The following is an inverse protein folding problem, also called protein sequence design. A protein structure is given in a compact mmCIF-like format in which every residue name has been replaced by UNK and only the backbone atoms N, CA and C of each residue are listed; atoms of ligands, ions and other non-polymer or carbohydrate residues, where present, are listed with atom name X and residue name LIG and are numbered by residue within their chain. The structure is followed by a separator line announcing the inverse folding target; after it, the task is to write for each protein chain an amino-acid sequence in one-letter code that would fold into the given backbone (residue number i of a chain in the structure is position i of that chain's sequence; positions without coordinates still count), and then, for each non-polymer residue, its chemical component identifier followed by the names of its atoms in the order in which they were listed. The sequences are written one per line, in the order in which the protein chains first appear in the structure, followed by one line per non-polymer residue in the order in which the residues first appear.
data_IF_092511047123
#
_entry.id   IF_092511047123
#
_cell.length_a   1.000
_cell.length_b   1.000
_cell.length_c   1.000
_cell.angle_alpha   90.00
_cell.angle_beta   90.00
_cell.angle_gamma   90.00
#
_symmetry.space_group_name_H-M   'P 1'
#
loop_
_entity.id
_entity.type
_entity.pdbx_description
1 polymer ?
#
# COMPACT_ATOMS: atom_id res chain seq x y z
N UNK A 1 -11.47 2.35 4.19
CA UNK A 1 -10.29 3.06 3.19
C UNK A 1 -9.29 2.52 3.68
N UNK A 2 -8.66 2.84 4.73
CA UNK A 2 -7.56 3.24 6.10
C UNK A 2 -7.72 2.53 7.03
N UNK A 3 -8.61 1.65 7.71
CA UNK A 3 -8.60 1.32 8.56
C UNK A 3 -8.91 2.14 10.32
N UNK A 4 -8.99 3.09 9.75
CA UNK A 4 -9.22 4.00 11.07
C UNK A 4 -9.98 3.53 11.78
N UNK A 5 -10.23 3.12 13.27
CA UNK A 5 -11.43 3.38 13.40
C UNK A 5 -12.60 4.91 14.29
N UNK A 6 -13.77 4.95 13.57
CA UNK A 6 -14.26 5.92 14.67
C UNK A 6 -14.95 5.69 15.57
N UNK A 7 -15.04 6.65 17.15
CA UNK A 7 -15.98 6.10 18.33
C UNK A 7 -17.13 7.01 18.29
N UNK A 8 -18.21 6.79 18.94
CA UNK A 8 -19.41 6.86 18.94
C UNK A 8 -19.84 7.00 17.15
N UNK A 9 -19.43 6.69 16.26
CA UNK A 9 -20.59 6.57 14.90
C UNK A 9 -21.93 4.92 15.01
N UNK A 10 -23.13 5.15 14.60
CA UNK A 10 -23.91 4.43 15.13
C UNK A 10 -23.76 3.11 13.69
N UNK A 11 -23.13 3.14 12.74
CA UNK A 11 -23.13 2.11 12.00
C UNK A 11 -21.89 2.52 10.85
N UNK A 12 -20.67 1.98 11.64
CA UNK A 12 -19.25 2.08 11.05
C UNK A 12 -19.22 0.52 10.49
N UNK A 13 -19.50 0.77 9.21
CA UNK A 13 -19.26 -0.51 7.86
C UNK A 13 -18.66 -0.05 6.49
N UNK A 14 -18.52 -0.77 5.80
CA UNK A 14 -17.98 -1.29 4.47
C UNK A 14 -18.58 -0.20 3.33
N UNK A 15 -18.37 0.49 2.83
CA UNK A 15 -18.99 1.17 1.59
C UNK A 15 -18.70 1.64 0.39
N UNK A 16 -17.63 1.26 0.02
CA UNK A 16 -17.13 0.76 -1.27
C UNK A 16 -15.99 0.07 -1.82
N UNK A 17 -15.85 -1.38 -0.47
CA UNK A 17 -15.03 -2.04 -1.14
C UNK A 17 -16.26 -3.19 -1.21
N UNK A 18 -16.23 -4.92 -1.91
CA UNK A 18 -16.76 -5.55 -1.93
C UNK A 18 -17.16 -5.95 -0.27
N UNK A 19 -18.62 -6.72 -0.51
CA UNK A 19 -18.37 -7.51 0.90
C UNK A 19 -17.43 -8.52 1.60
N UNK A 20 -16.66 -9.18 0.82
CA UNK A 20 -16.11 -10.00 1.44
C UNK A 20 -14.49 -9.73 1.75
N UNK A 21 -14.67 -8.10 1.27
CA UNK A 21 -13.19 -7.79 0.48
C UNK A 21 -12.12 -7.54 2.04
N UNK A 22 -10.74 -8.36 1.93
CA UNK A 22 -9.86 -8.42 2.95
C UNK A 22 -8.49 -7.63 3.00
N UNK A 23 -8.84 -6.37 4.17
CA UNK A 23 -7.63 -5.16 3.89
C UNK A 23 -8.82 -4.36 3.58
N UNK A 24 -7.50 -2.73 3.49
CA UNK A 24 -7.66 -1.55 3.50
C UNK A 24 -7.14 -1.00 2.39
N UNK A 25 -7.17 -0.60 1.04
CA UNK A 25 -6.72 -0.50 -0.28
C UNK A 25 -6.21 0.85 -0.13
N UNK A 26 -6.12 1.55 0.67
CA UNK A 26 -5.02 3.12 0.42
C UNK A 26 -4.29 3.34 1.80
N UNK A 27 -3.78 1.67 2.18
CA UNK A 27 -2.77 1.59 3.33
C UNK A 27 -1.36 1.65 1.93
N UNK A 28 -0.22 2.00 3.02
CA UNK A 28 0.41 2.13 1.62
C UNK A 28 1.65 1.17 1.15
N UNK A 29 1.22 0.00 2.22
CA UNK A 29 1.65 -1.80 1.93
C UNK A 29 0.47 -2.10 1.18
N UNK A 30 -0.70 -1.96 1.07
CA UNK A 30 -1.32 -2.46 0.46
C UNK A 30 -0.83 -2.45 -1.58
N UNK A 31 -1.03 -3.88 -2.45
CA UNK A 31 -0.39 -3.79 -3.49
C UNK A 31 -1.49 -3.07 -4.02
N UNK A 32 -1.36 -2.33 -5.31
CA UNK A 32 -2.32 -1.57 -6.38
C UNK A 32 -3.07 -2.79 -6.69
N UNK A 33 -2.74 -4.05 -7.56
CA UNK A 33 -4.42 -4.73 -8.01
C UNK A 33 -4.56 -5.52 -6.75
N UNK A 34 -4.27 -5.48 -6.03
CA UNK A 34 -4.52 -5.98 -4.68
C UNK A 34 -4.50 -7.59 -4.59
N UNK A 35 -4.96 -8.69 -4.32
CA UNK A 35 -4.45 -10.35 -3.63
C UNK A 35 -5.38 -10.80 -4.40
N UNK A 36 -7.00 -10.44 -4.84
CA UNK A 36 -7.33 -11.40 -5.43
C UNK A 36 -8.26 -10.95 -6.84
N UNK A 37 -8.81 -12.05 -7.73
CA UNK A 37 -9.61 -11.62 -8.80
C UNK A 37 -11.01 -12.21 -9.16
N UNK A 38 -11.31 -11.47 -9.82
CA UNK A 38 -13.20 -12.71 -9.70
C UNK A 38 -13.20 -13.29 -11.15
N UNK A 39 -13.48 -14.01 -11.52
CA UNK A 39 -13.54 -15.34 -12.53
C UNK A 39 -14.85 -15.97 -12.75
N UNK A 40 -15.76 -15.87 -13.97
CA UNK A 40 -17.10 -17.03 -13.99
C UNK A 40 -16.47 -18.45 -13.87
N UNK A 41 -17.48 -19.29 -13.05
CA UNK A 41 -16.72 -20.78 -13.22
C UNK A 41 -17.77 -21.59 -13.63
N UNK A 42 -17.95 -22.37 -14.87
CA UNK A 42 -18.88 -22.82 -15.36
C UNK A 42 -19.44 -24.23 -14.61
N UNK A 43 -18.26 -24.71 -14.67
CA UNK A 43 -18.56 -26.07 -13.58
C UNK A 43 -19.51 -26.18 -12.48
N UNK A 44 -19.12 -24.59 -11.48
CA UNK A 44 -20.26 -24.09 -10.08
C UNK A 44 -21.12 -23.31 -11.03
N UNK A 45 -21.01 -22.68 -12.00
CA UNK A 45 -22.34 -21.75 -12.44
C UNK A 45 -22.18 -20.39 -11.26
N UNK A 46 -20.96 -20.32 -11.27
CA UNK A 46 -20.99 -19.13 -9.58
C UNK A 46 -19.56 -18.31 -10.39
N UNK A 47 -19.68 -16.82 -9.59
CA UNK A 47 -18.41 -16.25 -9.77
C UNK A 47 -17.62 -16.47 -8.28
N UNK A 48 -16.49 -16.45 -8.55
CA UNK A 48 -15.10 -17.17 -7.68
C UNK A 48 -14.19 -16.49 -7.59
N UNK A 49 -13.94 -16.32 -6.38
CA UNK A 49 -12.53 -15.56 -6.17
C UNK A 49 -11.81 -16.08 -6.25
N UNK A 50 -10.52 -16.12 -6.90
CA UNK A 50 -8.79 -16.52 -6.78
C UNK A 50 -7.96 -15.60 -6.82
N UNK A 51 -6.74 -16.46 -6.00
CA UNK A 51 -5.72 -15.16 -6.12
C UNK A 51 -5.41 -14.62 -7.45
N UNK A 52 -5.28 -13.25 -7.25
CA UNK A 52 -4.52 -12.33 -8.36
C UNK A 52 -3.31 -13.54 -9.39
N UNK A 53 -3.67 -13.19 -10.17
CA UNK A 53 -2.55 -13.86 -11.83
C UNK A 53 -2.73 -12.58 -12.78
N UNK A 54 -1.96 -11.75 -13.20
CA UNK A 54 -1.36 -10.94 -13.98
C UNK A 54 -1.16 -11.83 -15.12
N UNK A 55 -1.72 -11.29 -16.23
CA UNK A 55 -0.75 -11.78 -18.11
C UNK A 55 0.00 -11.21 -17.93
N UNK A 56 0.24 -9.50 -18.04
CA UNK A 56 1.04 -8.79 -17.68
C UNK A 56 1.42 -7.98 -16.28
N UNK A 57 2.65 -7.79 -16.15
CA UNK A 57 2.47 -7.09 -14.11
C UNK A 57 2.72 -5.54 -14.43
N UNK A 58 2.56 -5.13 -13.54
CA UNK A 58 2.44 -3.63 -13.65
C UNK A 58 3.84 -2.92 -13.40
N UNK A 59 4.45 -2.72 -14.40
CA UNK A 59 5.65 -1.86 -14.17
C UNK A 59 5.78 -0.29 -13.76
N UNK A 60 6.08 -0.38 -12.75
CA UNK A 60 6.91 0.66 -11.80
C UNK A 60 7.68 1.41 -13.14
N UNK A 61 7.36 2.55 -13.28
CA UNK A 61 8.62 3.46 -14.19
C UNK A 61 9.05 4.35 -12.93
N UNK A 62 10.60 4.40 -12.56
CA UNK A 62 10.47 5.96 -12.25
C UNK A 62 11.25 6.96 -12.85
N UNK A 63 10.26 7.87 -12.44
CA UNK A 63 9.98 9.22 -13.26
C UNK A 63 10.64 10.39 -12.02
N UNK A 64 11.18 9.97 -11.21
CA UNK A 64 11.89 10.36 -10.50
C UNK A 64 13.63 11.22 -11.11
N UNK A 65 13.25 13.08 -11.36
CA UNK A 65 14.63 13.03 -11.97
C UNK A 65 15.99 13.06 -10.82
N UNK A 66 16.97 12.94 -11.02
CA UNK A 66 18.16 12.89 -10.01
C UNK A 66 18.36 14.19 -9.53
N UNK A 67 18.23 15.26 -9.93
CA UNK A 67 18.37 16.73 -9.93
C UNK A 67 17.16 17.70 -9.13
N UNK A 68 17.53 18.28 -7.74
CA UNK A 68 16.64 18.98 -6.99
C UNK A 68 15.82 20.21 -7.98
N UNK A 69 14.37 20.22 -7.84
CA UNK A 69 13.81 20.83 -8.20
C UNK A 69 13.44 21.84 -7.49
N UNK A 70 13.21 21.79 -6.03
CA UNK A 70 12.70 23.15 -5.39
C UNK A 70 14.23 23.03 -4.08
N UNK A 71 14.87 23.83 -4.40
CA UNK A 71 16.12 24.11 -3.59
C UNK A 71 15.38 25.22 -2.27
N UNK A 72 14.28 25.38 -2.14
CA UNK A 72 13.72 26.06 -0.97
C UNK A 72 12.89 25.23 0.23
N UNK A 73 13.13 23.85 -0.15
CA UNK A 73 12.45 22.63 0.24
C UNK A 73 13.51 21.60 0.89
N UNK A 74 14.86 21.99 0.77
CA UNK A 74 16.37 20.98 0.82
C UNK A 74 16.16 21.07 2.78
N UNK A 75 15.54 19.60 2.94
CA UNK A 75 16.10 19.58 4.25
C UNK A 75 17.28 19.57 5.35
N UNK A 76 17.65 19.94 5.97
CA UNK A 76 18.92 20.39 6.32
C UNK A 76 19.46 18.36 6.47
N UNK A 77 20.34 18.73 6.07
CA UNK A 77 21.76 17.51 5.76
C UNK A 77 21.47 16.80 7.63
N UNK A 78 21.25 15.64 8.15
CA UNK A 78 21.09 15.37 9.17
C UNK A 78 22.82 15.07 9.61
N UNK A 79 22.71 15.78 10.62
CA UNK A 79 24.06 15.49 11.75
C UNK A 79 24.73 14.27 11.97
N UNK A 80 25.78 14.43 11.42
CA UNK A 80 26.70 12.94 11.61
C UNK A 80 26.66 12.83 13.25
N UNK A 81 26.04 11.95 13.95
CA UNK A 81 26.00 11.45 14.61
C UNK A 81 27.15 10.68 15.14
N UNK A 82 28.42 11.28 15.64
CA UNK A 82 29.81 10.99 16.14
C UNK A 82 29.36 9.75 17.28
N UNK A 83 29.31 8.68 16.75
CA UNK A 83 29.45 7.28 17.83
C UNK A 83 31.02 7.70 18.07
N UNK A 84 31.52 8.07 19.73
CA UNK A 84 32.07 7.61 20.28
C UNK A 84 32.35 6.42 20.66
N UNK A 85 33.34 5.48 19.82
CA UNK A 85 33.49 4.12 19.91
C UNK A 85 34.36 4.45 21.38
N UNK A 86 34.51 4.02 22.63
CA UNK A 86 34.53 4.09 23.26
C UNK A 86 35.29 2.32 23.74
N UNK A 87 36.53 2.79 23.51
CA UNK A 87 37.54 1.56 23.38
C UNK A 87 38.07 1.05 24.73
N UNK A 88 36.90 -0.14 25.12
CA UNK A 88 37.18 -0.69 26.19
C UNK A 88 39.30 -0.96 26.45
N UNK A 89 39.47 -0.42 27.80
CA UNK A 89 40.73 -0.61 28.56
C UNK A 89 40.56 -1.71 29.60
#
# INVERSE_FOLDING_TARGET
MYGVFFSNHPDLRRILTDYGFEGHPFRKDFPLSGYVEVRYDDERKRVVLEPLELAQEFRKFDLSAPWEQFPAFRNEAPEEVKVEDKTEK
#
